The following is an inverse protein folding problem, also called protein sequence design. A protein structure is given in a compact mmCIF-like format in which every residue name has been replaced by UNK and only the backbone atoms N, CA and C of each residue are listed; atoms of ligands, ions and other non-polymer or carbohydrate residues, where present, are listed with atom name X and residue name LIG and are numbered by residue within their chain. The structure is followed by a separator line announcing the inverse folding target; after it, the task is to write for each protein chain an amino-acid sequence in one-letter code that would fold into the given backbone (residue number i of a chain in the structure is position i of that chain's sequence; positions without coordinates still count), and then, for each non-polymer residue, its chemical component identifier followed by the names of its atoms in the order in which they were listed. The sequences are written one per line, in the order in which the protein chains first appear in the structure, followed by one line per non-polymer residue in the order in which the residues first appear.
data_IF_989018941812
#
_entry.id   IF_989018941812
#
_cell.length_a   1.000
_cell.length_b   1.000
_cell.length_c   1.000
_cell.angle_alpha   90.00
_cell.angle_beta   90.00
_cell.angle_gamma   90.00
#
_symmetry.space_group_name_H-M   'P 1'
#
loop_
_entity.id
_entity.type
_entity.pdbx_description
1 polymer ?
#
# COMPACT_ATOMS: atom_id res chain seq x y z
N UNK A 1 -26.00 -0.70 -3.78
CA UNK A 1 -25.06 0.71 -3.72
C UNK A 1 -24.59 1.60 -3.01
N UNK A 2 -25.23 1.26 -2.05
CA UNK A 2 -24.72 1.89 -0.14
C UNK A 2 -23.90 1.52 0.13
N UNK A 3 -23.53 0.24 0.33
CA UNK A 3 -22.58 -0.52 1.00
C UNK A 3 -21.57 -0.69 0.04
N UNK A 4 -21.69 -0.83 -1.50
CA UNK A 4 -20.71 -0.62 -2.23
C UNK A 4 -19.65 0.82 -2.08
N UNK A 5 -20.41 1.72 -1.46
CA UNK A 5 -20.37 3.49 -1.32
C UNK A 5 -19.44 3.49 -0.14
N UNK A 6 -19.69 3.05 0.55
CA UNK A 6 -18.99 2.67 2.42
C UNK A 6 -18.03 1.78 2.16
N UNK A 7 -17.81 1.11 1.35
CA UNK A 7 -16.62 -0.26 1.13
C UNK A 7 -15.49 0.93 0.30
N UNK A 8 -15.92 1.69 -0.72
CA UNK A 8 -15.42 2.39 -1.60
C UNK A 8 -14.83 3.24 -0.23
N UNK A 9 -15.47 3.70 0.44
CA UNK A 9 -15.33 5.10 0.89
C UNK A 9 -14.46 4.77 2.06
N UNK A 10 -14.29 3.62 2.91
CA UNK A 10 -12.95 3.39 3.49
C UNK A 10 -11.98 3.25 3.26
N UNK A 11 -11.87 2.43 1.80
CA UNK A 11 -10.61 1.85 1.38
C UNK A 11 -9.67 3.55 0.76
N UNK A 12 -10.82 4.12 0.59
CA UNK A 12 -10.18 5.73 0.03
C UNK A 12 -9.81 6.79 1.60
N UNK A 13 -10.12 6.17 2.71
CA UNK A 13 -10.29 7.17 3.94
C UNK A 13 -9.23 6.50 4.30
N UNK A 14 -7.95 4.94 4.04
CA UNK A 14 -7.42 4.53 4.65
C UNK A 14 -6.16 4.54 3.65
N UNK A 15 -6.38 5.09 2.31
CA UNK A 15 -5.17 5.78 1.29
C UNK A 15 -5.42 7.09 1.98
N UNK A 16 -6.19 8.11 2.17
CA UNK A 16 -5.92 9.33 2.40
C UNK A 16 -4.87 9.62 3.70
N UNK A 17 -3.55 9.49 3.29
CA UNK A 17 -2.58 9.47 4.22
C UNK A 17 -1.40 9.82 3.17
N UNK A 18 -0.71 10.90 3.16
CA UNK A 18 0.72 11.03 2.39
C UNK A 18 1.60 9.63 2.80
N UNK A 19 2.13 9.06 3.48
CA UNK A 19 3.00 8.35 3.72
C UNK A 19 2.03 6.75 3.08
N UNK A 20 1.12 6.69 3.75
CA UNK A 20 0.48 5.28 2.96
C UNK A 20 0.29 5.20 1.62
N UNK A 21 -0.23 6.51 0.87
CA UNK A 21 -0.18 6.57 -0.55
C UNK A 21 1.14 6.05 -1.11
N UNK A 22 2.12 6.86 -0.84
CA UNK A 22 3.33 6.81 -1.22
C UNK A 22 4.10 4.87 -0.96
N UNK A 23 3.88 4.26 0.32
CA UNK A 23 3.91 3.08 0.14
C UNK A 23 2.82 2.13 -0.77
N UNK A 24 1.85 2.73 -0.80
CA UNK A 24 1.23 1.77 -1.74
C UNK A 24 1.39 1.82 -3.11
N UNK A 25 1.91 2.80 -3.70
CA UNK A 25 2.51 3.28 -5.06
C UNK A 25 3.36 2.86 -5.07
N UNK A 26 4.45 2.50 -4.20
CA UNK A 26 5.78 1.55 -4.54
C UNK A 26 5.22 0.12 -4.80
N UNK A 27 3.84 -0.28 -4.24
CA UNK A 27 4.16 -1.67 -4.67
C UNK A 27 2.64 -2.14 -5.65
N UNK A 28 2.85 -1.06 -6.31
CA UNK A 28 2.14 -1.30 -7.60
C UNK A 28 2.95 -2.27 -9.01
N UNK A 29 4.36 -1.80 -8.87
CA UNK A 29 4.50 -2.49 -9.82
C UNK A 29 5.49 -3.80 -8.97
N UNK A 30 5.50 -3.94 -8.11
CA UNK A 30 6.46 -5.40 -7.35
C UNK A 30 6.50 -5.13 -5.87
N UNK A 31 6.17 -6.66 -5.57
CA UNK A 31 6.38 -6.90 -4.56
C UNK A 31 7.43 -6.45 -3.56
N UNK A 32 7.50 -5.98 -1.95
CA UNK A 32 8.69 -5.17 -1.42
C UNK A 32 8.64 -5.80 0.13
N UNK A 33 10.21 -6.38 0.56
CA UNK A 33 10.13 -6.20 1.77
C UNK A 33 10.24 -5.08 2.60
N UNK A 34 10.06 -4.95 3.87
CA UNK A 34 10.19 -3.83 4.66
C UNK A 34 11.46 -3.19 4.84
N UNK A 35 12.57 -3.63 4.62
CA UNK A 35 13.79 -3.15 4.18
C UNK A 35 13.76 -2.58 2.94
N UNK A 36 12.95 -2.81 1.72
CA UNK A 36 13.32 -2.21 0.73
C UNK A 36 12.62 -1.35 0.28
N UNK A 37 11.17 -1.77 1.20
CA UNK A 37 10.20 -0.11 1.14
C UNK A 37 10.96 0.91 1.91
N UNK A 38 11.70 0.64 3.09
CA UNK A 38 12.55 1.46 4.01
C UNK A 38 13.28 2.41 3.53
N UNK A 39 13.77 1.85 2.39
CA UNK A 39 14.98 2.78 1.46
C UNK A 39 14.66 3.30 0.96
N UNK A 40 13.16 3.38 0.33
CA UNK A 40 12.93 4.49 -0.33
C UNK A 40 11.68 5.58 0.26
N UNK A 41 12.06 5.38 2.00
CA UNK A 41 10.90 6.56 2.50
C UNK A 41 11.52 7.01 3.52
N UNK A 42 11.67 8.25 3.44
CA UNK A 42 11.95 8.92 4.92
C UNK A 42 11.07 8.77 6.12
N UNK A 43 10.97 7.57 6.14
CA UNK A 43 10.38 6.95 7.73
C UNK A 43 11.72 6.31 8.65
N UNK A 44 10.83 5.90 9.65
CA UNK A 44 11.93 4.95 10.31
C UNK A 44 10.88 3.88 10.38
N UNK A 45 12.03 2.82 10.74
CA UNK A 45 11.00 1.20 10.35
C UNK A 45 10.23 0.97 11.50
N UNK A 46 9.88 1.65 12.28
CA UNK A 46 8.79 1.64 13.31
C UNK A 46 7.54 2.51 12.71
N UNK A 47 7.74 3.26 12.20
CA UNK A 47 6.54 4.11 11.68
C UNK A 47 5.88 3.34 10.25
N UNK A 48 7.06 2.98 9.76
CA UNK A 48 6.88 2.14 8.23
C UNK A 48 6.03 0.72 8.74
N UNK A 49 6.56 0.21 9.93
CA UNK A 49 5.66 -1.13 10.16
C UNK A 49 4.02 -0.88 10.66
N UNK A 50 4.06 0.22 11.15
CA UNK A 50 2.80 0.68 11.77
C UNK A 50 1.74 1.11 11.03
N UNK A 51 2.15 1.86 9.63
CA UNK A 51 1.82 2.15 8.20
C UNK A 51 1.16 0.50 7.98
N UNK A 52 2.57 -0.51 7.75
CA UNK A 52 2.04 -1.95 7.18
C UNK A 52 1.23 -2.42 7.77
N UNK A 53 1.49 -2.49 9.23
CA UNK A 53 0.44 -3.27 9.98
C UNK A 53 -1.21 -2.38 9.59
N UNK A 54 -1.49 -1.63 10.20
CA UNK A 54 -3.14 -0.89 9.41
C UNK A 54 -3.34 -1.24 7.99
N UNK A 55 -2.07 -1.03 7.22
CA UNK A 55 -2.68 -1.50 5.56
C UNK A 55 -3.19 -2.93 5.97
N UNK A 56 -2.63 -3.58 6.04
CA UNK A 56 -2.68 -5.12 5.63
C UNK A 56 -3.58 -5.72 6.68
N UNK A 57 -4.18 -5.20 7.64
CA UNK A 57 -5.34 -5.30 8.82
C UNK A 57 -6.72 -4.58 8.15
N UNK A 58 -6.31 -3.71 7.47
CA UNK A 58 -7.79 -3.11 6.40
C UNK A 58 -7.73 -3.91 5.30
N UNK A 59 -6.95 -4.75 4.55
CA UNK A 59 -7.19 -5.71 3.71
C UNK A 59 -6.46 -5.06 2.17
N UNK A 60 -5.95 -3.97 2.04
CA UNK A 60 -5.05 -3.15 1.17
C UNK A 60 -4.19 -3.88 0.68
N UNK A 61 -2.41 -4.58 1.76
CA UNK A 61 -2.03 -5.16 1.45
C UNK A 61 -1.86 -6.52 2.27
N UNK A 62 -1.13 -7.46 1.40
CA UNK A 62 -1.11 -9.17 1.95
C UNK A 62 0.42 -9.17 2.04
N UNK A 63 0.87 -10.08 2.42
CA UNK A 63 2.02 -10.40 2.68
C UNK A 63 2.15 -12.15 2.25
N UNK A 64 3.64 -12.03 1.81
CA UNK A 64 3.71 -13.59 1.54
C UNK A 64 5.56 -13.36 2.21
N UNK A 65 5.38 -14.91 2.81
CA UNK A 65 6.73 -15.16 3.71
C UNK A 65 7.65 -16.16 2.59
N UNK A 66 8.78 -15.64 2.36
CA UNK A 66 10.00 -16.44 2.11
C UNK A 66 10.92 -16.55 3.23
N UNK A 67 11.31 -17.53 3.50
CA UNK A 67 12.27 -17.71 4.65
C UNK A 67 11.80 -16.83 5.76
N UNK A 68 13.14 -15.70 5.96
CA UNK A 68 12.59 -14.71 7.33
C UNK A 68 12.27 -13.53 6.82
N UNK A 69 12.30 -13.75 5.66
CA UNK A 69 11.77 -12.23 4.35
C UNK A 69 10.54 -11.96 4.58
N UNK A 70 9.90 -10.94 4.72
CA UNK A 70 8.40 -11.03 4.76
C UNK A 70 7.77 -9.83 3.57
N UNK A 71 7.33 -10.23 1.81
CA UNK A 71 7.22 -9.46 1.38
C UNK A 71 5.68 -8.80 0.84
N UNK A 72 5.64 -7.39 0.69
CA UNK A 72 4.33 -6.81 0.95
C UNK A 72 4.03 -6.76 -0.69
N UNK A 73 2.60 -6.75 -0.79
CA UNK A 73 2.28 -6.76 -2.10
C UNK A 73 0.33 -6.01 -1.96
N UNK A 74 -0.37 -5.27 -3.06
CA UNK A 74 -1.16 -4.98 -3.09
C UNK A 74 -2.18 -6.16 -3.01
N UNK A 75 -3.14 -5.95 -1.76
CA UNK A 75 -4.09 -7.12 -1.97
C UNK A 75 -5.04 -7.92 -3.01
N UNK A 76 -5.52 -6.85 -3.93
CA UNK A 76 -6.43 -7.43 -5.01
C UNK A 76 -6.24 -6.17 -5.96
N UNK A 77 -7.17 -6.66 -7.04
CA UNK A 77 -7.27 -6.17 -8.11
C UNK A 77 -7.54 -4.85 -8.38
N UNK A 78 -8.92 -4.72 -7.43
CA UNK A 78 -9.87 -3.32 -7.25
C UNK A 78 -8.46 -2.29 -6.56
N UNK A 79 -7.51 -2.95 -5.40
CA UNK A 79 -6.59 -1.86 -5.29
C UNK A 79 -5.58 -1.69 -6.10
N UNK A 80 -5.24 -2.67 -6.75
CA UNK A 80 -4.22 -2.48 -7.70
C UNK A 80 -4.90 -1.42 -8.93
N UNK A 81 -6.14 -1.51 -9.28
CA UNK A 81 -7.00 -0.74 -10.30
C UNK A 81 -6.18 0.90 -9.71
N UNK A 82 -7.22 1.24 -8.51
CA UNK A 82 -7.19 2.38 -8.08
C UNK A 82 -5.71 2.96 -8.08
N UNK A 83 -4.59 2.28 -7.46
CA UNK A 83 -3.51 2.40 -7.22
C UNK A 83 -2.71 3.04 -8.14
N UNK A 84 -2.65 2.16 -9.36
CA UNK A 84 -2.27 2.18 -11.15
C UNK A 84 -2.60 3.23 -11.43
N UNK A 85 -3.85 3.86 -11.22
CA UNK A 85 -4.42 5.51 -11.82
C UNK A 85 -3.49 6.09 -10.72
N UNK A 86 -3.73 6.35 -9.91
CA UNK A 86 -3.22 7.39 -8.72
C UNK A 86 -1.64 7.47 -8.95
N UNK A 87 -0.84 6.00 -9.48
CA UNK A 87 0.59 6.44 -10.03
C UNK A 87 0.66 6.89 -10.97
N UNK A 88 -0.30 6.81 -12.42
CA UNK A 88 0.41 6.99 -13.59
C UNK A 88 -0.05 8.68 -13.30
N UNK A 89 -0.64 9.28 -12.58
CA UNK A 89 -1.10 10.96 -12.52
C UNK A 89 -0.43 11.49 -11.16
N UNK A 90 -0.20 10.77 -10.28
CA UNK A 90 0.73 11.37 -9.65
C UNK A 90 2.36 11.36 -9.31
N UNK A 91 2.30 9.59 -9.19
CA UNK A 91 3.81 9.32 -9.08
C UNK A 91 4.74 8.80 -9.41
N UNK A 92 4.32 8.73 -11.16
CA UNK A 92 5.07 8.47 -12.19
C UNK A 92 6.07 9.81 -12.34
N UNK A 93 7.23 9.21 -12.79
CA UNK A 93 8.49 10.07 -13.03
C UNK A 93 8.10 10.45 -14.68
N UNK A 94 8.18 11.87 -14.93
CA UNK A 94 7.75 12.21 -15.84
C UNK A 94 9.50 13.22 -16.50
#
# INVERSE_FOLDING_TARGET
MARQAETAARFLKLMANPNRLIILCHLVDAEMSVSELNSHLPLSQSALSQHLALLRNSGLVRTRRDQQTIYYSLASEEVHAVMAALYEQFCKPR
#
